data_IF_521399835162
#
_entry.id   IF_521399835162
#
_cell.length_a   1.000
_cell.length_b   1.000
_cell.length_c   1.000
_cell.angle_alpha   90.00
_cell.angle_beta   90.00
_cell.angle_gamma   90.00
#
_symmetry.space_group_name_H-M   'P 1'
#
loop_
_entity.id
_entity.type
_entity.pdbx_description
1 polymer ?
#
# COMPACT_ATOMS: atom_id res chain seq x y z
N UNK A 1 -18.28 16.36 -19.90
CA UNK A 1 -17.20 15.32 -18.51
C UNK A 1 -15.95 14.90 -19.36
N UNK A 2 -14.77 15.35 -19.63
CA UNK A 2 -13.63 14.59 -20.31
C UNK A 2 -12.81 13.74 -19.20
N UNK A 3 -12.64 14.10 -18.14
CA UNK A 3 -12.44 12.97 -16.95
C UNK A 3 -12.62 12.91 -15.78
N UNK A 4 -12.25 12.48 -14.80
CA UNK A 4 -12.64 11.99 -13.60
C UNK A 4 -11.29 11.87 -12.56
N UNK A 5 -11.24 12.74 -11.26
CA UNK A 5 -10.09 12.90 -10.16
C UNK A 5 -10.35 12.56 -9.56
N UNK A 6 -9.50 12.14 -8.29
CA UNK A 6 -9.47 12.16 -6.66
C UNK A 6 -7.94 12.33 -6.24
N UNK A 7 -8.07 13.16 -5.02
CA UNK A 7 -6.80 13.48 -4.45
C UNK A 7 -6.66 12.64 -2.98
N UNK A 8 -7.24 11.77 -2.83
CA UNK A 8 -7.73 10.94 -2.19
C UNK A 8 -6.96 9.70 -2.60
N UNK A 9 -5.80 9.12 -2.20
CA UNK A 9 -5.52 7.74 -2.32
C UNK A 9 -5.94 6.16 -2.71
N UNK A 10 -7.48 6.81 -1.42
CA UNK A 10 -8.01 4.85 -1.42
C UNK A 10 -8.72 5.04 -2.07
N UNK A 11 -9.25 6.54 -2.88
CA UNK A 11 -10.01 6.09 -4.04
C UNK A 11 -9.56 6.05 -5.60
N UNK A 12 -8.22 5.97 -5.52
CA UNK A 12 -7.60 6.44 -7.46
C UNK A 12 -8.01 4.79 -7.57
N UNK A 13 -8.29 3.65 -7.28
CA UNK A 13 -8.53 2.89 -7.44
C UNK A 13 -9.66 2.43 -8.14
N UNK A 14 -10.69 3.39 -6.98
CA UNK A 14 -12.32 3.08 -7.73
C UNK A 14 -12.47 4.30 -8.90
N UNK A 15 -12.15 5.58 -8.90
CA UNK A 15 -12.28 6.57 -9.39
C UNK A 15 -11.63 6.23 -10.72
N UNK A 16 -10.38 5.56 -10.92
CA UNK A 16 -9.92 4.90 -11.97
C UNK A 16 -10.72 3.91 -12.74
N UNK A 17 -11.64 3.08 -12.09
CA UNK A 17 -11.98 1.98 -12.54
C UNK A 17 -13.18 2.58 -13.41
N UNK A 18 -14.52 3.36 -12.43
CA UNK A 18 -15.46 4.50 -12.99
C UNK A 18 -14.98 5.12 -14.51
N UNK A 19 -13.81 5.57 -14.41
CA UNK A 19 -13.20 5.73 -15.74
C UNK A 19 -12.78 5.20 -17.00
N UNK A 20 -12.52 3.87 -16.21
CA UNK A 20 -12.33 2.66 -17.71
C UNK A 20 -14.12 2.31 -17.82
N UNK A 21 -14.65 2.65 -17.08
CA UNK A 21 -15.96 1.78 -17.30
C UNK A 21 -16.81 3.26 -18.44
N UNK A 22 -16.40 4.15 -18.16
CA UNK A 22 -17.10 5.76 -18.32
C UNK A 22 -16.27 5.69 -20.03
N UNK A 23 -15.34 4.66 -20.51
CA UNK A 23 -14.24 5.32 -21.42
C UNK A 23 -13.44 6.42 -21.26
N UNK A 24 -13.21 7.07 -20.25
CA UNK A 24 -12.49 8.25 -20.21
C UNK A 24 -11.20 8.28 -19.93
N UNK A 25 -9.72 8.98 -20.20
CA UNK A 25 -8.72 8.89 -19.94
C UNK A 25 -8.71 8.85 -18.39
N UNK A 26 -7.77 7.70 -18.27
CA UNK A 26 -7.05 6.99 -17.02
C UNK A 26 -5.99 6.09 -17.13
N UNK A 27 -5.28 6.00 -15.50
CA UNK A 27 -4.22 5.38 -15.77
C UNK A 27 -4.99 3.79 -15.57
N UNK A 28 -4.38 2.32 -15.78
CA UNK A 28 -5.46 1.25 -15.31
C UNK A 28 -5.77 0.96 -14.25
N UNK A 29 -6.63 0.84 -13.64
CA UNK A 29 -7.31 0.73 -12.25
C UNK A 29 -6.55 -0.69 -11.53
N UNK A 30 -6.26 -0.96 -12.23
CA UNK A 30 -5.29 -2.39 -11.72
C UNK A 30 -3.73 -1.69 -11.08
N UNK A 31 -3.18 -0.63 -11.71
CA UNK A 31 -2.24 -0.37 -11.56
C UNK A 31 -2.46 0.88 -10.01
N UNK A 32 -3.32 1.23 -10.23
CA UNK A 32 -3.57 1.66 -8.79
C UNK A 32 -3.56 0.63 -7.26
N UNK A 33 -4.48 -0.55 -7.89
CA UNK A 33 -4.67 -1.05 -6.66
C UNK A 33 -3.25 -1.76 -6.19
N UNK A 34 -1.90 -1.65 -6.86
CA UNK A 34 -0.62 -2.05 -6.72
C UNK A 34 -0.42 -0.57 -5.88
N UNK A 35 -0.34 0.64 -6.56
CA UNK A 35 0.62 1.35 -6.03
C UNK A 35 -0.33 2.18 -4.41
N UNK A 36 -1.29 1.81 -4.25
CA UNK A 36 -1.94 2.13 -3.17
C UNK A 36 -2.04 1.06 -2.22
N UNK A 37 -1.37 0.04 -2.00
CA UNK A 37 -1.05 -0.72 -1.31
C UNK A 37 0.47 -1.14 -0.61
N UNK A 38 0.83 -0.73 0.76
CA UNK A 38 2.47 -0.64 0.22
C UNK A 38 2.79 -1.78 0.08
N UNK A 39 2.48 -3.27 0.44
CA UNK A 39 2.81 -4.12 0.60
C UNK A 39 3.17 -4.49 -0.65
N UNK A 40 1.96 -4.59 -1.85
CA UNK A 40 1.81 -4.40 -3.35
C UNK A 40 2.80 -3.87 -3.94
N UNK A 41 2.66 -2.88 -3.84
CA UNK A 41 3.75 -1.79 -4.07
C UNK A 41 5.25 -2.72 -4.04
N UNK A 42 5.77 -2.79 -3.05
CA UNK A 42 6.83 -3.11 -2.02
C UNK A 42 6.86 -5.01 -3.14
N UNK A 43 6.13 -5.62 -3.24
CA UNK A 43 6.12 -7.16 -4.32
C UNK A 43 6.97 -6.41 -5.46
N UNK A 44 6.14 -5.76 -6.11
CA UNK A 44 6.24 -5.34 -7.15
C UNK A 44 7.51 -5.06 -7.93
N UNK A 45 8.20 -4.03 -6.63
CA UNK A 45 9.33 -3.67 -7.48
C UNK A 45 10.37 -4.69 -6.70
N UNK A 46 10.19 -5.78 -6.54
CA UNK A 46 10.93 -7.02 -6.49
C UNK A 46 11.82 -6.75 -5.14
N UNK A 47 11.26 -6.54 -4.08
CA UNK A 47 11.95 -6.08 -2.93
C UNK A 47 11.27 -7.29 -1.47
N UNK A 48 11.77 -7.36 -0.71
CA UNK A 48 11.14 -8.36 0.77
C UNK A 48 10.08 -7.11 1.50
N UNK A 49 9.11 -7.91 1.78
CA UNK A 49 8.10 -7.28 2.77
C UNK A 49 7.08 -8.50 3.30
N UNK A 50 6.54 -7.87 4.33
CA UNK A 50 5.60 -8.83 5.42
C UNK A 50 4.75 -7.89 5.60
N UNK A 51 3.40 -8.36 5.77
CA UNK A 51 2.14 -8.07 5.96
C UNK A 51 1.92 -8.88 7.13
N UNK A 52 1.53 -8.19 8.29
CA UNK A 52 1.23 -8.59 10.07
C UNK A 52 -0.50 -7.69 9.84
N UNK A 53 -1.51 -8.30 10.54
CA UNK A 53 -2.28 -8.11 11.29
C UNK A 53 -2.53 -8.10 12.66
N UNK A 54 -1.38 -8.07 13.21
CA UNK A 54 -1.41 -8.11 14.94
C UNK A 54 -0.25 -7.78 14.92
N UNK A 55 0.48 -7.17 15.95
CA UNK A 55 1.77 -6.92 16.68
C UNK A 55 2.14 -8.20 17.05
N UNK A 56 0.99 -9.18 17.61
CA UNK A 56 1.99 -10.77 17.39
C UNK A 56 2.53 -11.45 16.50
N UNK A 57 1.91 -11.37 15.68
CA UNK A 57 2.25 -11.91 13.88
C UNK A 57 3.11 -11.00 13.83
N UNK A 58 3.66 -9.73 13.46
CA UNK A 58 4.65 -9.03 12.98
C UNK A 58 5.74 -9.24 13.96
N UNK A 59 5.87 -9.13 15.49
CA UNK A 59 7.25 -10.10 16.00
C UNK A 59 7.34 -11.68 15.81
N UNK A 60 6.30 -12.02 14.98
CA UNK A 60 6.65 -13.50 14.86
C UNK A 60 7.59 -13.61 13.26
N UNK A 61 7.50 -12.59 12.22
CA UNK A 61 7.46 -12.34 11.11
C UNK A 61 8.74 -11.82 11.15
N UNK A 62 9.04 -10.54 12.26
CA UNK A 62 10.40 -9.74 12.31
C UNK A 62 11.55 -11.31 12.57
N UNK A 63 10.86 -12.30 13.74
CA UNK A 63 11.53 -13.57 14.15
C UNK A 63 12.09 -14.23 13.38
N UNK A 64 10.86 -14.94 12.29
CA UNK A 64 11.21 -15.74 11.39
C UNK A 64 11.90 -15.72 10.12
N UNK A 65 11.88 -14.05 10.21
CA UNK A 65 12.91 -13.46 8.96
C UNK A 65 14.21 -13.03 9.02
N UNK A 66 14.62 -12.71 10.50
CA UNK A 66 15.52 -12.23 10.67
C UNK A 66 15.61 -10.84 11.05
N UNK A 67 14.43 -10.06 10.51
CA UNK A 67 15.13 -8.41 10.34
C UNK A 67 15.65 -8.04 11.17
N UNK A 68 16.45 -7.38 10.86
CA UNK A 68 17.62 -6.35 12.18
C UNK A 68 16.53 -4.89 12.37
N UNK A 69 16.57 -4.42 13.66
CA UNK A 69 15.86 -3.63 14.28
C UNK A 69 16.90 -2.01 13.96
N UNK A 70 16.89 -1.05 13.98
CA UNK A 70 15.14 -0.72 13.71
C UNK A 70 14.47 -1.05 12.89
N UNK A 71 13.52 -1.52 12.84
CA UNK A 71 12.03 -1.96 11.96
C UNK A 71 11.04 -0.60 11.57
N UNK A 72 10.43 -0.84 10.08
CA UNK A 72 9.64 0.21 10.29
C UNK A 72 8.12 -0.75 9.88
N UNK A 73 7.19 -0.44 10.92
CA UNK A 73 5.68 -1.09 11.18
C UNK A 73 5.15 -0.02 10.33
N UNK A 74 4.22 -0.30 9.31
CA UNK A 74 3.37 1.00 8.89
C UNK A 74 2.22 0.24 8.37
N UNK A 75 0.79 0.77 7.95
CA UNK A 75 -0.53 0.39 7.43
C UNK A 75 0.06 0.84 5.94
N UNK A 76 -0.69 -0.68 5.32
CA UNK A 76 -0.39 -0.54 4.12
C UNK A 76 -1.41 0.00 3.15
N UNK A 77 -2.49 0.70 3.62
CA UNK A 77 -3.07 1.71 2.86
C UNK A 77 -3.24 3.03 3.87
N UNK A 78 -2.77 3.81 3.43
CA UNK A 78 -2.89 5.49 4.35
C UNK A 78 -1.39 6.14 3.56
N UNK A 79 -1.82 7.30 3.89
CA UNK A 79 -1.12 8.80 3.44
C UNK A 79 -0.79 8.80 5.23
N UNK A 80 0.47 10.50 5.14
CA UNK A 80 0.79 11.45 5.82
C UNK A 80 1.72 10.73 6.83
N UNK A 81 2.04 9.29 7.12
CA UNK A 81 3.54 8.72 7.94
C UNK A 81 1.92 8.48 8.97
N UNK A 82 0.61 8.22 8.57
CA UNK A 82 -0.47 7.94 9.71
C UNK A 82 -0.28 6.68 10.02
N UNK A 83 0.11 6.42 11.15
CA UNK A 83 0.50 4.49 11.58
C UNK A 83 1.55 4.05 11.20
N UNK A 84 2.62 5.00 10.98
CA UNK A 84 4.04 4.69 10.84
C UNK A 84 4.78 4.72 11.96
N UNK A 85 5.77 3.68 12.04
CA UNK A 85 6.06 3.62 14.12
C UNK A 85 7.33 3.22 13.30
N UNK A 86 8.48 3.61 14.30
CA UNK A 86 9.93 2.37 14.22
C UNK A 86 9.59 2.01 15.45
N UNK A 87 10.17 1.01 15.38
CA UNK A 87 10.29 -0.39 16.51
C UNK A 87 11.75 -0.33 16.55
N UNK A 88 12.12 -0.28 17.81
CA UNK A 88 13.71 -0.57 18.29
C UNK A 88 14.00 -1.90 18.48
N UNK A 89 13.41 -3.00 19.25
CA UNK A 89 13.31 -3.86 19.85
C UNK A 89 12.28 -4.74 19.78
#
# INVERSE_FOLDING_TARGET
LDGIVTFRDHYKFFVAQAAENLGLPTSPSASYAIATDKYETRISEGHAAYKASTSQQAAELINKHSVGFPVIIKPTNGFLSEGVHRVES
#
